data_IF_672940069615
#
_entry.id   IF_672940069615
#
_cell.length_a   1.000
_cell.length_b   1.000
_cell.length_c   1.000
_cell.angle_alpha   90.00
_cell.angle_beta   90.00
_cell.angle_gamma   90.00
#
_symmetry.space_group_name_H-M   'P 1'
#
loop_
_entity.id
_entity.type
_entity.pdbx_description
1 polymer ?
#
# COMPACT_ATOMS: atom_id res chain seq x y z
N UNK A 1 20.95 -14.18 7.37
CA UNK A 1 20.36 -12.71 7.08
C UNK A 1 20.49 -12.84 5.51
N UNK A 2 19.49 -12.35 4.87
CA UNK A 2 19.36 -12.01 3.68
C UNK A 2 18.76 -10.40 3.34
N UNK A 3 19.42 -10.29 2.12
CA UNK A 3 19.39 -9.04 1.53
C UNK A 3 18.04 -8.76 0.08
N UNK A 4 17.35 -7.77 0.68
CA UNK A 4 15.80 -8.01 -0.69
C UNK A 4 16.25 -6.54 -1.26
N UNK A 5 16.36 -6.78 -2.32
CA UNK A 5 16.12 -5.33 -3.36
C UNK A 5 14.93 -5.47 -4.51
N UNK A 6 14.56 -4.29 -5.07
CA UNK A 6 13.44 -3.94 -5.48
C UNK A 6 14.10 -3.77 -7.01
N UNK A 7 13.15 -4.27 -8.14
CA UNK A 7 13.50 -4.17 -9.53
C UNK A 7 13.54 -2.52 -9.89
N UNK A 8 14.98 -2.18 -10.19
CA UNK A 8 15.59 -1.00 -10.33
C UNK A 8 15.30 -0.97 -11.81
N UNK A 9 14.81 0.31 -12.01
CA UNK A 9 14.58 0.62 -13.41
C UNK A 9 13.70 0.40 -14.17
N UNK A 10 12.81 -0.64 -13.73
CA UNK A 10 12.28 -1.72 -14.63
C UNK A 10 10.83 -1.13 -14.96
N UNK A 11 10.09 -0.28 -14.14
CA UNK A 11 9.06 0.66 -13.94
C UNK A 11 8.82 1.48 -14.77
N UNK A 12 9.22 2.74 -13.68
CA UNK A 12 9.42 4.22 -14.71
C UNK A 12 10.58 4.51 -15.26
N UNK A 13 11.94 3.81 -15.35
CA UNK A 13 13.00 3.69 -15.70
C UNK A 13 12.97 3.69 -17.39
N UNK A 14 12.19 2.76 -17.11
CA UNK A 14 11.77 2.13 -19.17
C UNK A 14 12.61 0.98 -19.53
N UNK A 15 13.00 0.75 -18.66
CA UNK A 15 14.01 -0.47 -18.65
C UNK A 15 13.28 -1.98 -18.47
N UNK A 16 13.46 -2.55 -19.41
CA UNK A 16 12.88 -4.24 -19.82
C UNK A 16 13.32 -5.00 -18.47
N UNK A 17 12.30 -5.93 -18.01
CA UNK A 17 12.08 -6.03 -16.59
C UNK A 17 13.32 -7.49 -16.61
N UNK A 18 12.80 -8.25 -17.77
CA UNK A 18 14.02 -9.17 -17.98
C UNK A 18 15.17 -9.27 -17.95
N UNK A 19 15.89 -7.78 -18.48
CA UNK A 19 17.30 -7.62 -18.71
C UNK A 19 17.93 -6.94 -17.43
N UNK A 20 16.83 -6.31 -16.39
CA UNK A 20 17.25 -6.00 -15.31
C UNK A 20 17.44 -6.86 -14.26
N UNK A 21 16.39 -8.00 -14.63
CA UNK A 21 16.86 -9.23 -13.30
C UNK A 21 18.06 -9.95 -14.17
N UNK A 22 18.53 -10.02 -15.31
CA UNK A 22 19.24 -10.75 -15.49
C UNK A 22 20.72 -9.88 -15.11
N UNK A 23 20.69 -8.74 -14.84
CA UNK A 23 21.49 -7.94 -14.86
C UNK A 23 22.12 -7.52 -13.31
N UNK A 24 20.85 -7.32 -12.48
CA UNK A 24 21.10 -7.71 -11.14
C UNK A 24 21.61 -9.05 -10.29
N UNK A 25 21.12 -10.09 -10.80
CA UNK A 25 21.48 -11.27 -10.70
C UNK A 25 23.09 -11.78 -11.07
N UNK A 26 23.41 -10.96 -12.08
CA UNK A 26 25.05 -11.21 -12.47
C UNK A 26 25.89 -10.45 -11.86
N UNK A 27 25.26 -9.11 -10.99
CA UNK A 27 26.46 -8.31 -10.47
C UNK A 27 26.25 -9.07 -8.86
N UNK A 28 25.11 -9.31 -8.65
CA UNK A 28 25.32 -10.02 -7.19
C UNK A 28 25.52 -11.54 -7.15
N UNK A 29 26.23 -11.96 -8.25
CA UNK A 29 27.10 -13.44 -8.22
C UNK A 29 27.96 -12.76 -7.69
N UNK A 30 28.59 -14.11 -6.68
CA UNK A 30 29.83 -14.22 -5.36
C UNK A 30 29.31 -13.64 -4.59
N UNK A 31 28.26 -12.92 -3.74
CA UNK A 31 27.88 -12.70 -2.93
C UNK A 31 27.65 -13.43 -2.17
N UNK A 32 28.14 -13.92 -0.59
CA UNK A 32 27.73 -14.65 0.28
C UNK A 32 26.46 -14.69 1.11
N UNK A 33 26.11 -13.71 0.96
CA UNK A 33 24.67 -13.45 1.66
C UNK A 33 23.17 -13.28 0.77
N UNK A 34 22.59 -14.63 0.96
CA UNK A 34 21.35 -14.69 -0.08
C UNK A 34 20.62 -13.29 -0.59
N UNK A 35 20.28 -13.15 -1.76
CA UNK A 35 19.89 -11.91 -1.85
C UNK A 35 18.39 -12.17 -3.11
N UNK A 36 17.60 -11.15 -2.59
CA UNK A 36 16.31 -11.87 -3.49
C UNK A 36 16.28 -10.43 -4.09
N UNK A 37 15.15 -10.29 -5.51
CA UNK A 37 14.87 -9.49 -6.24
C UNK A 37 13.27 -9.49 -5.98
N UNK A 38 13.00 -8.45 -6.24
CA UNK A 38 11.38 -8.40 -5.99
C UNK A 38 10.95 -7.17 -6.73
N UNK A 39 9.91 -8.07 -7.79
CA UNK A 39 9.14 -7.30 -8.98
C UNK A 39 7.80 -6.45 -8.19
N UNK A 40 7.58 -5.09 -8.38
CA UNK A 40 6.29 -4.38 -7.96
C UNK A 40 5.42 -5.13 -8.85
N UNK A 41 3.80 -5.67 -7.95
CA UNK A 41 3.23 -5.95 -8.80
C UNK A 41 1.96 -5.50 -7.92
N UNK A 42 1.54 -4.29 -9.37
CA UNK A 42 0.13 -3.55 -8.79
C UNK A 42 -1.32 -4.16 -8.17
N UNK A 43 -1.69 -5.58 -8.35
CA UNK A 43 -2.41 -6.14 -8.01
C UNK A 43 -1.99 -7.33 -6.96
N UNK A 44 -0.86 -7.13 -6.31
CA UNK A 44 -0.56 -7.60 -5.12
C UNK A 44 -1.79 -7.45 -4.06
N UNK A 45 -2.40 -8.38 -3.62
CA UNK A 45 -3.26 -8.24 -2.11
C UNK A 45 -2.10 -7.97 -1.14
N UNK A 46 -2.71 -7.28 -0.47
CA UNK A 46 -1.80 -6.83 1.49
C UNK A 46 -3.06 -6.93 1.95
N UNK A 47 -2.67 -7.00 3.68
CA UNK A 47 -3.98 -7.00 4.76
C UNK A 47 -4.03 -5.63 5.63
N UNK A 48 -3.30 -4.81 4.65
CA UNK A 48 -3.41 -3.64 5.20
C UNK A 48 -4.93 -2.82 4.52
N UNK A 49 -5.05 -3.64 2.48
CA UNK A 49 -6.56 -3.20 2.21
C UNK A 49 -8.01 -3.78 3.31
N UNK A 50 -6.82 -5.21 3.55
CA UNK A 50 -8.34 -5.39 3.84
C UNK A 50 -9.19 -4.81 4.90
N UNK A 51 -7.78 -4.27 6.42
CA UNK A 51 -8.41 -3.85 7.71
C UNK A 51 -8.91 -2.09 7.18
N UNK A 52 -8.43 -1.50 5.61
CA UNK A 52 -8.98 -0.40 5.63
C UNK A 52 -10.26 -0.54 5.29
N UNK A 53 -10.82 -1.66 4.54
CA UNK A 53 -12.29 -1.24 4.08
C UNK A 53 -12.59 -1.87 5.16
N UNK A 54 -12.38 -2.80 5.87
CA UNK A 54 -13.68 -3.22 7.04
C UNK A 54 -13.77 -2.15 8.12
N UNK A 55 -12.64 -1.25 8.11
CA UNK A 55 -12.79 0.04 9.24
C UNK A 55 -13.29 1.26 9.06
N UNK A 56 -13.79 1.46 7.37
CA UNK A 56 -14.04 2.51 6.69
C UNK A 56 -15.33 2.06 6.44
N UNK A 57 -15.93 0.57 6.11
CA UNK A 57 -17.35 0.41 6.55
C UNK A 57 -17.98 0.67 7.54
N UNK A 58 -17.28 -0.17 8.62
CA UNK A 58 -17.72 0.05 10.01
C UNK A 58 -18.14 1.64 10.70
N UNK A 59 -17.46 2.33 9.98
CA UNK A 59 -17.43 3.63 10.72
C UNK A 59 -18.74 4.57 10.14
N UNK A 60 -19.30 5.81 10.95
CA UNK A 60 -20.08 6.50 10.86
C UNK A 60 -18.88 8.02 9.71
N UNK A 61 -19.95 8.15 9.26
CA UNK A 61 -19.56 9.94 8.47
C UNK A 61 -18.61 10.61 9.44
N UNK A 62 -19.47 10.80 10.89
CA UNK A 62 -18.95 11.53 11.44
C UNK A 62 -17.28 11.25 12.46
N UNK A 63 -17.40 9.97 12.32
CA UNK A 63 -16.21 9.28 12.75
C UNK A 63 -14.94 9.34 12.18
N UNK A 64 -15.36 9.59 10.66
CA UNK A 64 -14.88 9.50 9.28
C UNK A 64 -14.20 10.82 9.46
N UNK A 65 -15.24 11.71 9.34
CA UNK A 65 -14.98 13.21 9.43
C UNK A 65 -13.37 13.67 10.20
N UNK A 66 -13.61 12.80 11.92
CA UNK A 66 -12.89 12.93 12.90
C UNK A 66 -11.37 12.50 12.55
N UNK A 67 -11.46 11.79 11.83
CA UNK A 67 -10.21 10.94 11.38
C UNK A 67 -9.53 11.86 10.33
N UNK A 68 -10.78 12.60 9.21
CA UNK A 68 -9.35 13.99 8.51
C UNK A 68 -9.83 13.65 7.34
N UNK A 69 -10.92 13.12 6.94
CA UNK A 69 -11.72 12.71 5.92
C UNK A 69 -12.77 13.86 5.57
N UNK A 70 -12.86 14.26 4.46
CA UNK A 70 -13.46 15.58 3.92
C UNK A 70 -14.78 14.48 3.53
N UNK A 71 -15.80 15.78 3.43
CA UNK A 71 -17.08 14.77 2.76
C UNK A 71 -16.81 14.58 1.21
N UNK A 72 -16.01 15.50 0.70
CA UNK A 72 -15.43 14.50 -0.86
C UNK A 72 -15.26 13.23 -1.02
N UNK A 73 -14.26 13.09 0.09
CA UNK A 73 -13.59 11.99 0.09
C UNK A 73 -14.28 10.78 1.02
N UNK A 74 -15.09 11.20 1.66
CA UNK A 74 -15.92 9.85 1.83
C UNK A 74 -16.49 9.42 0.52
N UNK A 75 -17.47 10.19 -0.06
CA UNK A 75 -18.21 9.38 -1.15
C UNK A 75 -17.44 9.26 -2.25
N UNK A 76 -15.74 10.14 -2.46
CA UNK A 76 -15.36 9.22 -3.87
C UNK A 76 -14.99 7.39 -2.77
N UNK A 77 -14.60 7.54 -2.20
CA UNK A 77 -14.33 6.34 -1.30
C UNK A 77 -15.30 4.88 -1.71
N UNK A 78 -16.35 5.35 -0.84
CA UNK A 78 -17.35 4.72 -0.97
C UNK A 78 -17.74 4.42 -2.51
N UNK A 79 -17.64 5.16 -3.49
CA UNK A 79 -17.63 5.24 -5.09
C UNK A 79 -16.92 3.73 -5.48
N UNK A 80 -16.16 3.96 -4.76
CA UNK A 80 -14.91 3.38 -5.51
C UNK A 80 -14.58 1.89 -4.66
N UNK A 81 -15.11 1.67 -3.79
CA UNK A 81 -15.53 0.57 -3.64
C UNK A 81 -16.92 -0.16 -3.90
N UNK A 82 -17.75 0.66 -3.73
CA UNK A 82 -18.87 -0.33 -4.59
C UNK A 82 -18.76 -0.35 -6.21
N UNK A 83 -17.61 0.37 -6.55
CA UNK A 83 -17.69 -0.03 -8.42
C UNK A 83 -16.26 -1.62 -8.50
N UNK A 84 -14.69 -1.71 -7.90
CA UNK A 84 -14.03 -2.35 -7.72
C UNK A 84 -13.99 -2.91 -6.10
N UNK A 85 -13.02 -4.08 -6.33
CA UNK A 85 -12.45 -4.89 -5.46
C UNK A 85 -10.99 -4.03 -5.19
N UNK A 86 -10.68 -4.20 -3.53
CA UNK A 86 -9.18 -3.17 -4.18
C UNK A 86 -8.71 -4.24 -3.12
N UNK A 87 -7.26 -4.72 -3.36
CA UNK A 87 -6.84 -5.39 -3.29
C UNK A 87 -5.46 -5.01 -2.05
N UNK A 88 -5.02 -3.83 -2.57
CA UNK A 88 -3.94 -2.77 -1.77
C UNK A 88 -4.20 -1.27 -1.92
N UNK A 89 -3.97 -0.29 -0.94
CA UNK A 89 -3.75 0.91 -0.84
C UNK A 89 -3.70 1.67 -2.42
N UNK A 90 -2.71 1.02 -2.84
CA UNK A 90 -2.08 1.80 -4.56
C UNK A 90 -2.93 1.61 -5.26
N UNK A 91 -3.87 0.89 -5.18
CA UNK A 91 -5.32 0.74 -6.70
C UNK A 91 -5.82 2.16 -6.02
N UNK A 92 -6.22 2.21 -4.35
CA UNK A 92 -7.02 3.68 -3.91
C UNK A 92 -5.96 4.74 -4.64
N UNK A 93 -4.81 4.61 -4.71
CA UNK A 93 -4.03 5.76 -5.21
C UNK A 93 -4.18 6.37 -6.61
N UNK A 94 -4.28 5.14 -7.06
CA UNK A 94 -4.10 5.39 -8.96
C UNK A 94 -6.11 5.95 -9.26
N UNK A 95 -6.70 6.06 -8.46
CA UNK A 95 -7.99 6.34 -8.73
C UNK A 95 -8.09 7.46 -8.95
N UNK A 96 -9.05 8.89 -10.18
CA UNK A 96 -9.14 9.98 -10.38
C UNK A 96 -9.76 10.17 -8.84
N UNK A 97 -9.20 11.75 -8.80
CA UNK A 97 -9.99 12.42 -6.72
C UNK A 97 -8.94 11.88 -5.77
N UNK A 98 -8.25 10.96 -5.56
CA UNK A 98 -7.53 10.02 -4.39
C UNK A 98 -6.56 11.03 -4.13
N UNK A 99 -6.37 12.18 -3.58
CA UNK A 99 -5.02 12.52 -3.29
C UNK A 99 -3.85 12.15 -2.19
N UNK A 100 -2.77 12.65 -2.04
CA UNK A 100 -1.78 12.31 -1.64
C UNK A 100 -2.63 12.64 0.13
N UNK A 101 -3.26 13.56 0.73
CA UNK A 101 -3.75 13.75 1.70
C UNK A 101 -4.34 12.53 2.18
N UNK A 102 -5.76 12.26 1.54
CA UNK A 102 -6.46 11.34 1.46
C UNK A 102 -6.17 9.88 1.80
N UNK A 103 -4.93 9.61 1.19
CA UNK A 103 -4.40 8.33 0.87
C UNK A 103 -3.53 7.84 2.58
N UNK A 104 -2.98 9.25 2.60
CA UNK A 104 -2.29 9.72 4.12
C UNK A 104 -3.41 8.91 4.96
N UNK A 105 -4.58 9.82 5.15
CA UNK A 105 -6.14 8.95 5.87
C UNK A 105 -6.20 7.63 6.05
N UNK A 106 -6.20 7.11 5.22
CA UNK A 106 -6.82 5.84 4.60
C UNK A 106 -5.66 4.79 5.31
N UNK A 107 -4.56 5.08 5.22
CA UNK A 107 -3.14 4.20 5.97
C UNK A 107 -2.95 4.53 7.41
N UNK A 108 -3.93 5.85 7.87
CA UNK A 108 -4.02 6.09 9.27
C UNK A 108 -5.09 5.18 10.01
N UNK A 109 -5.91 5.21 9.16
CA UNK A 109 -7.32 4.56 9.51
C UNK A 109 -6.65 2.95 9.17
N UNK A 110 -6.03 2.32 8.97
CA UNK A 110 -5.59 1.23 8.83
C UNK A 110 -4.89 0.18 10.03
N UNK A 111 -3.70 1.79 10.11
CA UNK A 111 -2.63 1.06 11.18
C UNK A 111 -3.43 1.50 12.40
N UNK A 112 -4.06 2.57 13.16
CA UNK A 112 -4.33 3.41 14.21
C UNK A 112 -4.47 1.93 15.30
N UNK A 113 -5.64 1.46 14.82
CA UNK A 113 -5.43 0.03 16.14
C UNK A 113 -4.79 -0.67 16.38
N UNK A 114 -3.81 -0.96 15.09
CA UNK A 114 -2.00 -1.59 15.66
C UNK A 114 -1.42 -0.82 16.77
N UNK A 115 -1.41 0.79 16.66
CA UNK A 115 -0.52 1.12 17.17
C UNK A 115 -0.81 1.57 18.63
N UNK A 116 -2.19 1.66 18.64
CA UNK A 116 -2.88 1.44 20.08
C UNK A 116 -3.03 0.44 20.93
N UNK A 117 -2.73 -1.07 20.16
CA UNK A 117 -2.98 -1.96 20.62
C UNK A 117 -1.08 -2.29 20.91
N UNK A 118 -0.67 -2.05 20.42
CA UNK A 118 1.08 -1.93 20.55
C UNK A 118 1.20 -1.07 21.98
N UNK A 119 0.81 0.11 22.12
CA UNK A 119 0.81 0.82 23.14
C UNK A 119 -0.04 0.15 24.46
N UNK A 120 -0.99 -0.12 24.21
CA UNK A 120 -1.52 -0.54 25.54
C UNK A 120 -0.76 -2.05 26.04
N UNK A 121 -0.19 -2.70 25.31
CA UNK A 121 0.58 -3.61 25.73
C UNK A 121 1.89 -2.99 26.74
N UNK A 122 2.28 -1.90 26.59
CA UNK A 122 3.51 -1.65 27.32
C UNK A 122 2.45 -0.46 28.95
N UNK A 123 1.28 -0.30 28.51
CA UNK A 123 0.73 0.53 29.60
C UNK A 123 0.88 -0.46 31.18
#
# INVERSE_FOLDING_TARGET
KSIAFPLLGADKGGLDQDYVIELMTREMEGVIIPVEIYQYDHLAQDDIADIFVKRFRSRNESELKALGFTNSAIRKINQILMSIEIRNLGQLASQEGIGIKTLETCYLLAMKNDLRANLTLFD
#
